data_IF_927138647989
#
_entry.id   IF_927138647989
#
_cell.length_a   1.000
_cell.length_b   1.000
_cell.length_c   1.000
_cell.angle_alpha   90.00
_cell.angle_beta   90.00
_cell.angle_gamma   90.00
#
_symmetry.space_group_name_H-M   'P 1'
#
loop_
_entity.id
_entity.type
_entity.pdbx_description
1 polymer ?
#
# COMPACT_ATOMS: atom_id res chain seq x y z
N UNK A 1 18.35 -8.87 15.85
CA UNK A 1 17.70 -9.44 14.79
C UNK A 1 18.90 -9.69 13.80
N UNK A 2 18.44 -11.22 13.05
CA UNK A 2 19.67 -11.59 12.56
C UNK A 2 18.79 -12.24 11.40
N UNK A 3 19.24 -12.32 10.06
CA UNK A 3 18.14 -12.61 8.70
C UNK A 3 18.54 -11.46 7.71
N UNK A 4 17.87 -11.91 6.79
CA UNK A 4 17.94 -11.41 4.96
C UNK A 4 18.25 -9.82 5.43
N UNK A 5 16.96 -9.33 6.17
CA UNK A 5 16.51 -7.73 6.59
C UNK A 5 17.84 -6.87 6.38
N UNK A 6 18.88 -7.68 7.46
CA UNK A 6 20.08 -7.07 7.64
C UNK A 6 20.96 -6.81 6.64
N UNK A 7 20.97 -7.91 5.49
CA UNK A 7 22.09 -7.42 4.61
C UNK A 7 21.57 -6.79 3.39
N UNK A 8 19.83 -6.63 3.39
CA UNK A 8 19.53 -5.49 2.49
C UNK A 8 19.58 -4.14 2.55
N UNK A 9 19.57 -3.83 4.38
CA UNK A 9 19.73 -2.65 5.31
C UNK A 9 21.05 -2.11 4.83
N UNK A 10 22.30 -2.84 5.19
CA UNK A 10 23.58 -2.37 4.81
C UNK A 10 24.16 -2.47 3.74
N UNK A 11 23.37 -2.50 2.91
CA UNK A 11 23.47 -2.55 1.19
C UNK A 11 23.05 -1.51 1.17
N UNK A 12 21.97 -1.15 0.94
CA UNK A 12 20.97 0.26 1.17
C UNK A 12 22.22 1.60 1.68
N UNK A 13 22.51 1.08 2.96
CA UNK A 13 22.98 2.11 3.51
C UNK A 13 24.56 2.37 3.19
N UNK A 14 25.24 1.01 2.17
CA UNK A 14 26.48 1.62 1.63
C UNK A 14 26.23 1.93 -0.02
N UNK A 15 25.16 2.03 -0.66
CA UNK A 15 24.75 2.49 -1.78
C UNK A 15 24.31 3.94 -1.90
N UNK A 16 23.72 4.65 -0.86
CA UNK A 16 23.36 5.74 -0.50
C UNK A 16 23.95 6.11 1.02
N UNK A 17 25.00 6.83 1.00
CA UNK A 17 25.53 7.68 1.85
C UNK A 17 24.82 8.83 2.42
N UNK A 18 23.91 9.41 1.83
CA UNK A 18 23.36 10.41 2.04
C UNK A 18 21.50 9.92 2.11
N UNK A 19 21.64 8.41 2.57
CA UNK A 19 19.94 8.18 2.45
C UNK A 19 19.31 9.18 3.44
N UNK A 20 18.37 9.79 2.50
CA UNK A 20 16.92 10.21 3.24
C UNK A 20 16.03 9.14 4.01
N UNK A 21 14.98 10.13 5.09
CA UNK A 21 14.26 9.04 5.09
C UNK A 21 13.11 9.10 4.77
N UNK A 22 12.78 9.32 3.42
CA UNK A 22 11.91 9.15 2.67
C UNK A 22 12.94 8.59 1.56
N UNK A 23 13.51 7.77 0.93
CA UNK A 23 14.17 7.13 0.37
C UNK A 23 14.89 5.66 0.90
N UNK A 24 14.40 5.50 2.62
CA UNK A 24 13.95 4.87 3.20
C UNK A 24 12.88 3.94 3.08
N UNK A 25 12.24 5.20 3.31
CA UNK A 25 11.01 4.86 3.06
C UNK A 25 9.91 4.13 1.70
N UNK A 26 10.77 4.74 0.54
CA UNK A 26 10.63 3.72 -0.72
C UNK A 26 10.95 2.99 -1.01
N UNK A 27 12.30 2.56 -0.53
CA UNK A 27 12.94 1.50 -0.68
C UNK A 27 12.11 -0.25 0.13
N UNK A 28 12.01 0.27 1.33
CA UNK A 28 11.15 -0.48 2.45
C UNK A 28 9.75 -1.23 1.91
N UNK A 29 9.01 0.25 1.32
CA UNK A 29 7.81 -0.09 0.12
C UNK A 29 8.11 -1.18 -0.91
N UNK A 30 9.44 -0.73 -1.92
CA UNK A 30 9.31 -1.89 -3.09
C UNK A 30 9.91 -2.94 -2.48
N UNK A 31 10.87 -3.53 -1.39
CA UNK A 31 10.89 -4.58 -1.01
C UNK A 31 10.07 -5.27 -0.22
N UNK A 32 9.51 -4.68 0.80
CA UNK A 32 8.14 -5.32 1.43
C UNK A 32 6.98 -4.95 1.34
N UNK A 33 6.84 -3.90 0.69
CA UNK A 33 5.06 -3.39 0.43
C UNK A 33 4.78 -3.79 -0.83
N UNK A 34 5.41 -5.34 -0.84
CA UNK A 34 4.72 -6.05 -2.03
C UNK A 34 4.44 -5.67 -3.40
N UNK A 35 5.32 -6.14 -4.03
CA UNK A 35 4.93 -6.05 -6.02
C UNK A 35 4.04 -7.00 -6.23
N UNK A 36 2.57 -6.50 -6.12
CA UNK A 36 1.82 -6.78 -5.60
C UNK A 36 0.35 -6.79 -5.16
N UNK A 37 0.06 -5.51 -4.97
CA UNK A 37 -0.77 -4.67 -4.61
C UNK A 37 -1.28 -4.97 -6.39
N UNK A 38 -2.87 -5.94 -5.94
CA UNK A 38 -4.13 -5.98 -7.13
C UNK A 38 -4.76 -4.23 -7.09
N UNK A 39 -4.21 -3.82 -7.87
CA UNK A 39 -4.75 -2.40 -8.52
C UNK A 39 -6.57 -2.06 -7.48
N UNK A 40 -5.88 -0.95 -6.42
CA UNK A 40 -7.33 -1.09 -5.30
C UNK A 40 -8.63 -1.12 -5.97
N UNK A 41 -9.22 -1.06 -7.72
CA UNK A 41 -9.93 -1.77 -7.51
C UNK A 41 -10.15 -2.94 -7.81
N UNK A 42 -9.35 -3.73 -8.36
CA UNK A 42 -9.31 -5.24 -8.15
C UNK A 42 -9.47 -5.45 -6.46
N UNK A 43 -8.45 -5.43 -5.77
CA UNK A 43 -9.10 -5.39 -4.51
C UNK A 43 -10.26 -5.48 -3.72
N UNK A 44 -11.23 -4.11 -4.15
CA UNK A 44 -12.62 -4.07 -4.19
C UNK A 44 -13.54 -5.04 -4.49
N UNK A 45 -13.22 -5.28 -5.52
CA UNK A 45 -13.79 -6.36 -6.40
C UNK A 45 -13.96 -7.44 -6.41
N UNK A 46 -12.38 -7.93 -5.74
CA UNK A 46 -12.81 -9.33 -4.81
C UNK A 46 -13.12 -9.11 -3.35
N UNK A 47 -13.12 -7.79 -2.87
CA UNK A 47 -13.54 -8.17 -1.18
C UNK A 47 -15.08 -9.12 -1.02
N UNK A 48 -14.69 -10.25 -0.14
CA UNK A 48 -15.85 -11.07 0.01
C UNK A 48 -15.96 -10.66 1.65
N UNK A 49 -17.38 -10.89 2.42
CA UNK A 49 -17.36 -10.62 3.71
C UNK A 49 -16.57 -12.19 4.14
N UNK A 50 -15.91 -12.48 4.04
CA UNK A 50 -15.75 -14.48 5.39
C UNK A 50 -15.49 -14.54 6.59
N UNK A 51 -15.68 -12.76 7.28
CA UNK A 51 -15.84 -12.73 8.85
C UNK A 51 -16.71 -11.85 9.09
N UNK A 52 -16.15 -11.37 9.88
CA UNK A 52 -17.52 -10.36 11.08
C UNK A 52 -17.52 -9.28 9.69
N UNK A 53 -18.85 -8.18 10.21
CA UNK A 53 -19.11 -7.46 9.06
C UNK A 53 -18.16 -6.21 10.15
N UNK A 54 -17.62 -6.13 11.36
CA UNK A 54 -16.70 -5.21 11.25
C UNK A 54 -15.18 -5.01 10.73
N UNK A 55 -14.68 -6.60 10.91
CA UNK A 55 -13.43 -7.10 9.88
C UNK A 55 -13.75 -6.22 8.04
N UNK A 56 -14.74 -6.79 7.75
CA UNK A 56 -15.28 -6.32 6.15
C UNK A 56 -15.26 -4.99 5.74
N UNK A 57 -16.10 -4.32 7.59
CA UNK A 57 -16.32 -2.90 7.12
C UNK A 57 -14.80 -1.92 7.28
N UNK A 58 -14.20 -2.69 8.27
CA UNK A 58 -12.54 -2.19 8.25
C UNK A 58 -11.82 -2.48 6.95
N UNK A 59 -11.60 -3.33 6.36
CA UNK A 59 -10.86 -3.70 5.35
C UNK A 59 -11.54 -2.97 3.78
N UNK A 60 -12.92 -2.77 3.81
CA UNK A 60 -13.34 -2.06 2.67
C UNK A 60 -12.41 -0.36 2.97
N UNK A 61 -13.17 -0.17 4.22
CA UNK A 61 -12.61 1.66 4.21
C UNK A 61 -11.42 1.82 4.42
N UNK A 62 -10.15 1.04 4.74
CA UNK A 62 -9.35 0.72 4.16
C UNK A 62 -8.25 0.97 2.73
N UNK A 63 -9.13 0.50 2.11
CA UNK A 63 -9.27 0.55 0.18
C UNK A 63 -9.98 1.54 -0.05
N UNK A 64 -10.93 2.04 0.13
CA UNK A 64 -11.65 3.41 -0.01
C UNK A 64 -11.20 4.60 0.18
N UNK A 65 -10.11 4.34 1.45
CA UNK A 65 -9.36 5.68 1.55
C UNK A 65 -8.13 5.70 0.22
N UNK A 66 -7.43 5.03 -0.26
CA UNK A 66 -6.48 4.48 -0.95
C UNK A 66 -7.07 5.65 -2.36
N UNK A 67 -8.36 5.36 -2.50
CA UNK A 67 -8.84 5.89 -3.93
C UNK A 67 -8.87 7.46 -3.79
N UNK A 68 -8.16 8.24 -4.70
CA UNK A 68 -8.00 9.70 -4.63
C UNK A 68 -9.49 9.87 -4.57
N UNK A 69 -9.91 11.11 -3.74
CA UNK A 69 -11.18 11.68 -3.95
C UNK A 69 -11.79 12.20 -5.44
N UNK A 70 -12.40 11.55 -6.29
CA UNK A 70 -12.95 12.02 -7.73
C UNK A 70 -13.43 13.36 -7.16
N UNK A 71 -12.43 14.59 -8.23
CA UNK A 71 -13.14 15.98 -7.80
C UNK A 71 -15.15 15.91 -8.32
N UNK A 72 -15.75 16.60 -7.12
CA UNK A 72 -17.20 16.48 -7.16
C UNK A 72 -17.54 16.83 -8.32
N UNK A 73 -16.98 17.38 -9.32
CA UNK A 73 -17.62 17.45 -10.87
C UNK A 73 -17.64 15.84 -11.67
N UNK A 74 -17.42 15.09 -11.09
CA UNK A 74 -17.54 13.36 -11.97
C UNK A 74 -18.44 12.77 -11.37
N UNK A 75 -18.92 13.29 -9.91
CA UNK A 75 -20.34 12.60 -9.86
C UNK A 75 -21.99 13.00 -10.50
N UNK A 76 -21.92 13.91 -11.19
CA UNK A 76 -23.16 14.06 -12.09
C UNK A 76 -23.14 13.46 -13.81
N UNK A 77 -22.25 12.83 -13.83
CA UNK A 77 -22.05 11.91 -14.84
C UNK A 77 -22.15 10.45 -15.52
N UNK A 78 -22.47 9.64 -14.42
CA UNK A 78 -22.59 8.14 -14.18
C UNK A 78 -24.21 7.80 -13.56
N UNK A 79 -24.92 8.75 -13.32
CA UNK A 79 -26.24 8.14 -13.60
C UNK A 79 -27.47 8.47 -14.45
#
# INVERSE_FOLDING_TARGET
>A
MEGSTIHFFNSLLREDEDLTWEGLKEALLERYGGHGERDVYEQLTELKQDGTVDEYITKFEYLVAQIPKLPEKQFRGYF
#
